data_IF_945075369582
#
_entry.id   IF_945075369582
#
_cell.length_a   1.000
_cell.length_b   1.000
_cell.length_c   1.000
_cell.angle_alpha   90.00
_cell.angle_beta   90.00
_cell.angle_gamma   90.00
#
_symmetry.space_group_name_H-M   'P 1'
#
loop_
_entity.id
_entity.type
_entity.pdbx_description
1 polymer ?
#
# COMPACT_ATOMS: atom_id res chain seq x y z
N UNK A 1 19.82 -7.24 -18.19
CA UNK A 1 19.94 -6.10 -16.60
C UNK A 1 18.55 -6.63 -15.94
N UNK A 2 17.75 -7.62 -16.17
CA UNK A 2 16.90 -8.54 -15.67
C UNK A 2 17.77 -10.13 -15.22
N UNK A 3 18.09 -10.36 -15.59
CA UNK A 3 19.33 -11.52 -15.41
C UNK A 3 19.87 -11.04 -14.16
N UNK A 4 20.51 -10.23 -13.71
CA UNK A 4 20.95 -10.25 -12.28
C UNK A 4 19.96 -10.36 -11.13
N UNK A 5 18.84 -10.15 -11.32
CA UNK A 5 18.06 -9.66 -10.01
C UNK A 5 16.56 -10.82 -10.05
N UNK A 6 16.87 -12.17 -11.08
CA UNK A 6 16.61 -13.55 -11.20
C UNK A 6 14.58 -13.10 -11.64
N UNK A 7 14.85 -14.35 -12.11
CA UNK A 7 12.88 -14.55 -12.78
C UNK A 7 11.74 -14.50 -11.67
N UNK A 8 12.14 -14.30 -9.98
CA UNK A 8 11.13 -14.27 -9.16
C UNK A 8 11.68 -12.83 -8.28
N UNK A 9 12.47 -12.01 -8.53
CA UNK A 9 12.73 -11.17 -7.35
C UNK A 9 13.66 -11.19 -6.28
N UNK A 10 14.71 -12.53 -6.19
CA UNK A 10 15.73 -12.83 -5.73
C UNK A 10 16.78 -12.63 -6.23
N UNK A 11 17.48 -11.20 -5.47
CA UNK A 11 18.63 -10.57 -5.76
C UNK A 11 19.77 -11.55 -5.06
N UNK A 12 21.01 -11.28 -6.25
CA UNK A 12 22.19 -12.03 -4.90
C UNK A 12 22.82 -10.78 -5.26
N UNK A 13 23.06 -10.72 -3.65
CA UNK A 13 23.79 -9.40 -3.58
C UNK A 13 25.21 -9.70 -3.13
N UNK A 14 25.50 -10.30 -3.78
CA UNK A 14 27.10 -10.75 -3.49
C UNK A 14 28.65 -10.24 -4.19
N UNK A 15 28.13 -9.25 -5.10
CA UNK A 15 29.09 -8.55 -5.83
C UNK A 15 29.59 -6.92 -5.78
N UNK A 16 29.06 -6.29 -4.73
CA UNK A 16 28.96 -4.77 -4.85
C UNK A 16 30.56 -4.23 -3.81
N UNK A 17 31.55 -4.00 -4.15
CA UNK A 17 32.55 -3.81 -3.05
C UNK A 17 32.35 -2.79 -2.57
N UNK A 18 32.23 -2.93 -0.76
CA UNK A 18 32.02 -1.60 0.25
C UNK A 18 30.54 -2.72 1.48
N UNK A 19 31.40 -3.30 2.06
CA UNK A 19 30.37 -4.31 2.66
C UNK A 19 29.00 -3.43 3.59
N UNK A 20 27.88 -3.90 2.73
CA UNK A 20 26.74 -3.60 3.78
C UNK A 20 26.41 -4.63 3.80
N UNK A 21 25.65 -5.15 5.47
CA UNK A 21 24.91 -6.93 5.78
C UNK A 21 24.66 -7.81 4.45
N UNK A 22 25.04 -8.76 3.99
CA UNK A 22 24.31 -9.64 3.34
C UNK A 22 22.86 -10.18 3.78
N UNK A 23 21.86 -9.35 3.32
CA UNK A 23 20.11 -9.30 4.26
C UNK A 23 20.01 -10.98 3.52
N UNK A 24 20.45 -10.60 2.16
CA UNK A 24 19.79 -12.05 1.60
C UNK A 24 19.70 -13.68 1.62
N UNK A 25 21.30 -13.18 2.73
CA UNK A 25 22.10 -15.23 2.89
C UNK A 25 21.06 -15.97 3.81
N UNK A 26 20.11 -15.51 4.52
CA UNK A 26 18.88 -15.95 5.23
C UNK A 26 17.62 -15.55 5.31
N UNK A 27 16.84 -15.51 4.19
CA UNK A 27 15.79 -15.07 3.99
C UNK A 27 14.65 -16.31 4.58
N UNK A 28 14.99 -17.55 5.32
CA UNK A 28 14.56 -18.34 6.08
C UNK A 28 14.02 -18.09 7.68
N UNK A 29 14.31 -16.98 7.96
CA UNK A 29 14.50 -16.50 9.61
C UNK A 29 13.58 -15.41 9.74
N UNK A 30 12.46 -14.84 8.83
CA UNK A 30 11.69 -14.08 9.62
C UNK A 30 10.56 -14.47 10.44
N UNK A 31 11.13 -14.88 11.84
CA UNK A 31 10.39 -15.34 12.97
C UNK A 31 9.57 -13.76 13.52
N UNK A 32 8.52 -13.57 12.34
CA UNK A 32 7.39 -11.97 12.77
C UNK A 32 6.80 -12.63 14.48
N UNK A 33 6.38 -11.74 15.01
CA UNK A 33 5.29 -12.28 16.43
C UNK A 33 4.11 -12.01 15.64
N UNK A 34 2.96 -13.21 16.29
CA UNK A 34 1.60 -13.46 15.40
C UNK A 34 0.64 -13.42 16.60
N UNK A 35 1.16 -12.74 17.85
CA UNK A 35 -0.35 -12.23 18.55
C UNK A 35 -1.79 -11.51 18.23
N UNK A 36 -3.04 -11.80 18.23
CA UNK A 36 -3.51 -11.03 17.86
C UNK A 36 -3.46 -9.38 17.98
N UNK A 37 -2.89 -9.33 19.10
CA UNK A 37 -2.85 -7.70 19.42
C UNK A 37 -1.58 -7.05 18.63
N UNK A 38 -0.60 -7.82 18.28
CA UNK A 38 0.77 -6.94 17.28
C UNK A 38 0.09 -7.42 16.24
N UNK A 39 -0.80 -8.28 15.78
CA UNK A 39 -1.33 -7.81 14.15
C UNK A 39 -2.39 -6.70 14.10
N UNK A 40 -3.51 -6.92 15.01
CA UNK A 40 -4.45 -5.96 14.85
C UNK A 40 -3.58 -3.83 15.08
N UNK A 41 -2.11 -4.68 16.04
CA UNK A 41 -1.60 -2.54 15.74
C UNK A 41 -1.25 -2.89 14.50
N UNK A 42 -0.28 -3.63 13.60
CA UNK A 42 -0.01 -3.15 12.54
C UNK A 42 -0.88 -3.25 11.65
N UNK A 43 -2.39 -3.79 11.52
CA UNK A 43 -3.43 -3.23 10.61
C UNK A 43 -3.87 -1.77 11.20
N UNK A 44 -3.77 -1.05 11.83
CA UNK A 44 -3.95 0.00 12.23
C UNK A 44 -3.38 1.08 11.57
N UNK A 45 -1.60 0.84 11.74
CA UNK A 45 -0.53 1.24 11.28
C UNK A 45 -0.42 1.51 10.15
N UNK A 46 -0.87 0.24 9.36
CA UNK A 46 -0.55 -0.19 7.72
C UNK A 46 -1.62 1.26 7.46
N UNK A 47 -2.83 1.05 8.02
CA UNK A 47 -4.38 1.79 7.16
C UNK A 47 -3.90 3.23 7.27
N UNK A 48 -3.30 3.16 8.23
CA UNK A 48 -2.89 5.16 8.25
C UNK A 48 -1.30 5.37 7.90
N UNK A 49 -0.73 4.91 7.33
CA UNK A 49 0.84 4.64 7.16
C UNK A 49 1.19 4.29 5.60
N UNK A 50 0.65 3.64 5.41
CA UNK A 50 0.84 2.36 4.30
C UNK A 50 0.07 2.49 3.22
N UNK A 51 -1.55 2.58 3.50
CA UNK A 51 -2.84 1.70 2.70
C UNK A 51 -2.86 2.91 0.96
N UNK A 52 -2.41 4.31 1.91
CA UNK A 52 -2.63 5.25 0.52
C UNK A 52 -1.16 4.86 -0.26
N UNK A 53 -0.24 4.26 -0.27
CA UNK A 53 0.65 4.13 -1.46
C UNK A 53 0.75 2.53 -1.88
N UNK A 54 0.55 1.60 -1.14
CA UNK A 54 0.61 0.16 -1.11
C UNK A 54 -0.89 -0.80 -1.00
N UNK A 55 -0.75 -1.55 -1.36
CA UNK A 55 -1.81 -2.82 -1.49
C UNK A 55 -1.42 -4.03 -1.96
N UNK A 56 -1.92 -5.27 -1.02
CA UNK A 56 -1.60 -6.45 -1.14
C UNK A 56 -1.10 -7.27 -2.13
N UNK A 57 -2.25 -6.72 -3.57
CA UNK A 57 -2.50 -7.56 -4.48
C UNK A 57 -2.14 -6.87 -5.84
N UNK A 58 -2.01 -5.35 -5.61
CA UNK A 58 -2.19 -4.91 -6.80
C UNK A 58 -0.68 -3.46 -6.90
N UNK A 59 -0.35 -3.22 -7.68
CA UNK A 59 1.06 -1.74 -7.73
C UNK A 59 -0.04 -0.76 -7.90
N UNK A 60 0.50 0.63 -6.63
CA UNK A 60 -0.65 1.34 -7.00
C UNK A 60 0.25 2.86 -7.22
N UNK A 61 0.75 3.53 -6.43
CA UNK A 61 2.06 4.25 -6.55
C UNK A 61 2.84 3.29 -5.68
N UNK A 62 3.48 2.24 -5.19
CA UNK A 62 4.00 1.31 -4.27
C UNK A 62 3.93 0.27 -5.27
N UNK A 63 4.53 -0.89 -5.22
CA UNK A 63 4.78 -2.06 -5.37
C UNK A 63 3.90 -2.78 -4.55
N UNK A 64 2.86 -4.26 -5.32
CA UNK A 64 2.39 -4.84 -4.60
C UNK A 64 3.00 -5.74 -3.37
N UNK A 65 2.21 -5.51 -2.07
CA UNK A 65 3.62 -6.39 -0.95
C UNK A 65 3.02 -7.27 -0.23
N UNK A 66 1.99 -8.12 -0.71
CA UNK A 66 1.37 -9.41 -0.53
C UNK A 66 3.45 -10.62 -0.32
N UNK A 67 3.12 -11.34 0.65
CA UNK A 67 4.18 -12.07 0.76
C UNK A 67 5.98 -11.18 0.97
N UNK A 68 5.66 -10.31 0.96
CA UNK A 68 7.15 -9.53 0.62
C UNK A 68 7.73 -9.81 2.18
N UNK A 69 7.40 -10.17 3.09
CA UNK A 69 7.92 -11.19 4.57
C UNK A 69 8.50 -12.34 4.19
N UNK A 70 8.09 -12.59 2.91
CA UNK A 70 8.85 -14.32 2.59
C UNK A 70 9.93 -14.22 0.92
N UNK A 71 9.71 -12.63 0.49
CA UNK A 71 10.95 -11.97 -0.50
C UNK A 71 11.94 -11.40 -0.08
N UNK A 72 11.84 -10.70 1.17
CA UNK A 72 13.00 -9.90 1.81
C UNK A 72 12.92 -10.16 3.51
N UNK A 73 14.51 -10.22 3.65
CA UNK A 73 14.68 -10.30 5.02
C UNK A 73 13.59 -9.34 6.25
N UNK A 74 13.69 -9.32 7.33
CA UNK A 74 12.56 -8.51 8.49
C UNK A 74 13.87 -7.26 8.50
N UNK A 75 14.98 -7.52 8.74
CA UNK A 75 16.23 -6.86 8.96
C UNK A 75 15.97 -5.16 8.26
N UNK A 76 15.94 -5.97 6.80
CA UNK A 76 16.26 -5.26 4.90
C UNK A 76 14.93 -4.41 5.34
N UNK A 77 13.68 -5.20 5.09
CA UNK A 77 12.38 -4.20 5.22
C UNK A 77 12.36 -3.57 6.48
N UNK A 78 12.85 -3.24 7.54
CA UNK A 78 12.98 -2.84 8.63
C UNK A 78 13.76 -1.59 8.89
N UNK A 79 15.08 -1.71 7.87
CA UNK A 79 16.27 -0.94 7.79
C UNK A 79 14.89 -0.19 6.46
N UNK A 80 14.83 -0.30 5.52
CA UNK A 80 14.03 0.34 4.40
C UNK A 80 12.84 1.19 4.92
N UNK A 81 12.02 0.69 5.56
CA UNK A 81 10.68 1.14 6.29
C UNK A 81 11.46 2.68 7.19
N UNK A 82 12.27 2.47 7.65
CA UNK A 82 13.18 3.12 8.43
C UNK A 82 13.80 4.55 7.67
N UNK A 83 14.12 4.43 7.18
CA UNK A 83 14.99 5.04 5.91
C UNK A 83 15.24 4.45 4.36
N UNK A 84 14.51 4.91 3.49
CA UNK A 84 14.57 4.55 1.78
C UNK A 84 16.00 5.53 1.57
N UNK A 85 15.53 6.59 1.56
CA UNK A 85 17.16 7.02 0.75
C UNK A 85 18.12 7.02 1.92
N UNK A 86 18.39 6.45 2.79
CA UNK A 86 19.47 6.11 3.22
C UNK A 86 20.43 4.75 2.76
N UNK A 87 19.70 4.12 2.09
CA UNK A 87 20.19 2.32 1.76
C UNK A 87 20.03 3.29 -0.04
N UNK A 88 19.77 4.02 -0.17
CA UNK A 88 20.04 4.18 -1.37
C UNK A 88 21.27 4.81 -1.72
N UNK A 89 21.53 5.91 -0.52
CA UNK A 89 22.67 6.90 -0.40
C UNK A 89 24.05 6.13 -0.41
N UNK A 90 23.96 4.87 0.63
CA UNK A 90 25.19 3.65 0.91
C UNK A 90 24.89 2.93 -0.09
N UNK A 91 24.71 3.38 -1.48
CA UNK A 91 24.32 2.05 -2.56
C UNK A 91 24.05 0.94 -2.62
N UNK A 92 22.63 0.65 -1.92
CA UNK A 92 21.78 -0.30 -1.53
C UNK A 92 21.61 -0.59 -2.78
N UNK A 93 22.32 -1.59 -3.92
CA UNK A 93 21.22 -1.83 -5.80
C UNK A 93 20.01 -2.27 -5.47
N UNK A 94 18.92 -2.49 -4.51
CA UNK A 94 17.81 -3.44 -4.54
C UNK A 94 17.06 -1.79 -4.37
N UNK A 95 17.53 -1.22 -3.09
CA UNK A 95 16.73 0.72 -2.96
C UNK A 95 17.12 1.20 -3.88
N UNK A 96 18.24 1.36 -5.01
CA UNK A 96 18.35 1.85 -6.60
C UNK A 96 17.18 1.96 -7.25
N UNK A 97 17.34 0.16 -7.35
CA UNK A 97 16.70 -0.38 -8.61
C UNK A 97 15.18 -0.20 -7.89
N UNK A 98 14.46 -0.04 -7.16
CA UNK A 98 13.22 -0.14 -6.24
C UNK A 98 13.11 2.20 -7.28
N UNK A 99 13.79 3.00 -6.55
CA UNK A 99 13.63 4.06 -6.84
C UNK A 99 13.16 4.20 -8.36
N UNK A 100 14.51 3.49 -9.01
CA UNK A 100 14.02 3.79 -10.57
C UNK A 100 13.35 3.64 -11.35
N UNK A 101 12.07 2.01 -10.45
CA UNK A 101 11.22 1.46 -11.30
C UNK A 101 10.18 2.17 -11.38
N UNK A 102 9.82 2.66 -9.46
CA UNK A 102 8.70 3.35 -8.96
C UNK A 102 8.92 4.81 -9.50
N UNK A 103 9.79 5.39 -9.84
CA UNK A 103 10.34 6.76 -10.06
C UNK A 103 9.57 7.71 -8.80
N UNK A 104 9.68 7.29 -7.72
CA UNK A 104 9.34 7.66 -6.16
C UNK A 104 9.83 7.09 -5.20
N UNK A 105 10.61 7.97 -4.18
CA UNK A 105 11.47 7.27 -2.86
C UNK A 105 10.42 7.14 -2.39
N UNK A 106 10.02 5.93 -1.07
CA UNK A 106 9.05 6.10 -0.05
C UNK A 106 9.96 6.76 0.91
N UNK A 107 8.85 7.45 1.65
CA UNK A 107 9.40 8.64 2.82
C UNK A 107 9.76 7.66 4.04
N UNK A 108 10.46 8.59 4.83
CA UNK A 108 11.16 8.16 5.63
C UNK A 108 10.53 8.07 6.84
N UNK A 109 10.10 6.56 7.82
CA UNK A 109 9.24 6.84 9.41
C UNK A 109 10.13 6.39 10.19
N UNK A 110 11.05 6.62 10.25
CA UNK A 110 12.28 6.90 11.27
C UNK A 110 11.43 7.67 12.69
N UNK A 111 11.24 8.90 12.22
CA UNK A 111 10.78 9.85 13.61
C UNK A 111 9.09 9.10 13.57
N UNK A 112 8.66 8.55 12.89
CA UNK A 112 7.11 8.11 13.21
C UNK A 112 6.40 7.18 14.03
N UNK A 113 7.77 5.72 13.23
CA UNK A 113 7.54 4.37 13.40
C UNK A 113 8.61 3.89 14.95
N UNK A 114 7.81 3.43 15.80
CA UNK A 114 9.86 2.09 16.64
C UNK A 114 10.09 1.13 15.64
N UNK A 115 10.55 0.62 15.71
CA UNK A 115 10.94 -0.60 15.28
C UNK A 115 10.29 -1.90 15.63
N UNK A 116 9.89 -1.91 16.84
CA UNK A 116 8.38 -2.78 17.12
C UNK A 116 7.05 -2.46 16.05
N UNK A 117 6.57 -1.14 16.27
CA UNK A 117 5.49 -0.61 15.33
C UNK A 117 5.81 -0.97 14.14
N UNK A 118 7.28 -0.96 13.24
CA UNK A 118 7.35 -1.68 12.32
C UNK A 118 7.28 -3.10 12.11
N UNK A 119 7.63 -3.76 13.02
CA UNK A 119 7.48 -5.50 12.98
C UNK A 119 5.84 -5.56 13.51
N UNK A 120 4.80 -4.65 13.73
CA UNK A 120 3.93 -5.09 13.41
C UNK A 120 3.47 -4.68 12.56
N UNK A 121 3.15 -4.03 12.39
CA UNK A 121 3.31 -3.59 10.73
C UNK A 121 3.48 -4.91 9.51
N UNK A 122 5.20 -5.94 9.99
CA UNK A 122 5.52 -6.73 8.62
C UNK A 122 4.49 -7.93 9.12
N UNK A 123 4.12 -8.20 10.61
CA UNK A 123 3.32 -8.98 11.35
C UNK A 123 2.00 -9.09 10.59
N UNK A 124 1.26 -7.46 10.32
CA UNK A 124 0.01 -7.65 9.83
C UNK A 124 0.15 -8.14 8.35
N UNK A 125 1.31 -7.64 7.76
CA UNK A 125 1.04 -8.03 5.86
C UNK A 125 1.04 -9.14 6.05
N UNK A 126 2.33 -10.17 6.67
CA UNK A 126 2.44 -11.60 6.46
C UNK A 126 1.16 -12.43 7.12
N UNK A 127 0.22 -11.88 7.76
CA UNK A 127 -1.35 -12.21 8.05
C UNK A 127 -2.47 -12.47 7.07
N UNK A 128 -2.08 -11.19 6.35
CA UNK A 128 -2.88 -10.58 5.53
C UNK A 128 -2.98 -11.24 4.02
N UNK A 129 -1.24 -11.33 4.22
CA UNK A 129 -0.83 -12.35 2.60
C UNK A 129 -1.23 -13.39 2.61
N UNK A 130 -1.67 -13.71 3.89
CA UNK A 130 -2.06 -15.71 4.19
C UNK A 130 -3.38 -15.92 4.07
N UNK A 131 -4.24 -14.83 4.67
CA UNK A 131 -5.39 -15.09 4.84
C UNK A 131 -6.59 -14.51 3.38
N UNK A 132 -5.55 -13.64 3.18
CA UNK A 132 -5.71 -13.20 1.49
C UNK A 132 -5.21 -13.88 0.52
N UNK A 133 -5.38 -15.03 -0.62
CA UNK A 133 -5.29 -16.13 -1.05
C UNK A 133 -4.53 -15.19 -2.60
N UNK A 134 -3.19 -14.27 -2.14
CA UNK A 134 -2.70 -13.15 -3.16
C UNK A 134 -1.16 -14.12 -2.91
N UNK A 135 -1.03 -14.54 -4.27
CA UNK A 135 -0.03 -15.23 -4.73
C UNK A 135 0.83 -13.93 -6.24
N UNK A 136 1.52 -13.76 -5.08
CA UNK A 136 2.90 -12.48 -6.06
C UNK A 136 3.95 -14.10 -6.22
N UNK A 137 3.33 -14.86 -6.83
CA UNK A 137 4.54 -16.10 -7.22
C UNK A 137 4.16 -16.94 -5.94
N UNK A 138 3.53 -18.61 -6.31
CA UNK A 138 3.33 -19.46 -5.36
C UNK A 138 4.40 -19.62 -4.40
N UNK A 139 3.98 -19.98 -3.21
CA UNK A 139 3.36 -20.93 -2.22
C UNK A 139 3.02 -20.54 -1.49
N UNK A 140 1.55 -20.63 -1.06
CA UNK A 140 0.77 -20.32 -0.24
C UNK A 140 0.38 -21.82 0.72
N UNK A 141 0.81 -22.69 0.75
CA UNK A 141 0.64 -23.76 1.29
C UNK A 141 1.29 -24.64 2.80
N UNK A 142 2.72 -23.56 3.09
CA UNK A 142 3.19 -24.14 4.33
C UNK A 142 3.26 -23.64 5.62
N UNK A 143 2.23 -21.97 6.09
CA UNK A 143 2.29 -21.83 7.46
C UNK A 143 1.18 -21.17 8.02
N UNK A 144 -0.05 -22.01 7.91
CA UNK A 144 -1.26 -21.57 8.68
C UNK A 144 -1.52 -22.83 10.12
N UNK A 145 -0.62 -23.80 9.64
CA UNK A 145 -0.11 -24.72 11.20
C UNK A 145 0.10 -24.31 12.15
N UNK A 146 0.68 -23.20 12.78
CA UNK A 146 0.41 -22.51 14.09
C UNK A 146 0.05 -21.02 14.06
N UNK A 147 -0.69 -20.81 13.45
CA UNK A 147 -1.49 -19.87 13.79
C UNK A 147 -2.78 -19.74 15.35
N UNK A 148 -2.12 -18.45 16.09
CA UNK A 148 -2.94 -18.61 17.15
C UNK A 148 -4.67 -19.04 17.04
N UNK A 149 -5.36 -19.87 17.82
CA UNK A 149 -6.81 -19.86 17.34
C UNK A 149 -7.43 -18.56 17.33
N UNK A 150 -7.25 -17.49 18.12
CA UNK A 150 -7.41 -16.02 18.25
C UNK A 150 -7.71 -15.59 16.51
N UNK A 151 -6.38 -15.61 16.05
CA UNK A 151 -6.85 -15.35 14.76
C UNK A 151 -7.71 -15.87 13.96
N UNK A 152 -8.15 -17.49 13.88
CA UNK A 152 -9.24 -17.59 12.99
C UNK A 152 -10.65 -17.12 13.73
N UNK A 153 -10.57 -16.45 14.69
CA UNK A 153 -11.62 -15.64 14.92
C UNK A 153 -11.60 -14.43 14.91
N UNK A 154 -10.58 -13.76 14.09
CA UNK A 154 -11.03 -12.27 13.45
C UNK A 154 -11.40 -12.86 12.20
N UNK A 155 -12.59 -11.65 11.81
CA UNK A 155 -13.12 -11.46 10.31
C UNK A 155 -11.85 -11.58 9.83
N UNK A 156 -12.13 -11.93 8.65
CA UNK A 156 -11.23 -12.14 7.71
C UNK A 156 -11.50 -10.86 6.81
N UNK A 157 -10.09 -10.06 6.63
CA UNK A 157 -10.54 -8.67 6.01
C UNK A 157 -10.82 -9.55 4.53
N UNK A 158 -12.28 -8.46 4.49
CA UNK A 158 -12.90 -8.75 3.74
C UNK A 158 -12.28 -8.32 2.12
N UNK A 159 -12.36 -9.53 1.09
CA UNK A 159 -12.15 -9.61 0.07
C UNK A 159 -12.39 -8.17 -0.35
N UNK A 160 -11.37 -7.38 -1.27
CA UNK A 160 -11.18 -5.88 -2.04
C UNK A 160 -12.96 -6.28 -2.46
N UNK A 161 -13.69 -5.36 -1.17
CA UNK A 161 -15.14 -5.11 -1.94
C UNK A 161 -14.80 -4.39 -3.24
N UNK A 162 -14.94 -5.01 -4.50
CA UNK A 162 -15.58 -3.95 -5.87
C UNK A 162 -15.61 -2.64 -5.73
N UNK A 163 -14.60 -1.91 -5.80
CA UNK A 163 -15.37 -0.29 -5.61
C UNK A 163 -16.91 0.24 -6.25
N UNK A 164 -17.53 0.80 -5.25
CA UNK A 164 -18.97 0.42 -6.23
C UNK A 164 -19.20 0.99 -7.20
N UNK A 165 -19.20 -0.47 -7.85
CA UNK A 165 -19.46 -0.53 -9.85
C UNK A 165 -20.04 0.21 -10.16
N UNK A 166 -20.21 1.27 -10.81
CA UNK A 166 -21.16 1.96 -11.73
C UNK A 166 -22.54 2.50 -11.44
N UNK A 167 -22.78 2.19 -9.59
CA UNK A 167 -24.29 2.26 -10.00
C UNK A 167 -24.49 3.92 -8.65
N UNK A 168 -23.61 4.08 -7.91
CA UNK A 168 -23.35 5.05 -7.13
C UNK A 168 -22.77 6.87 -8.39
N UNK A 169 -21.94 6.10 -9.25
CA UNK A 169 -21.53 7.02 -10.27
C UNK A 169 -22.50 7.66 -11.06
N UNK A 170 -23.62 7.12 -11.40
CA UNK A 170 -24.81 7.09 -11.78
C UNK A 170 -25.53 8.70 -11.48
N UNK A 171 -26.07 8.26 -9.65
CA UNK A 171 -26.64 9.56 -9.25
C UNK A 171 -26.12 10.56 -8.78
N UNK A 172 -24.90 10.80 -8.53
CA UNK A 172 -23.64 11.43 -8.44
C UNK A 172 -23.87 12.35 -9.76
N UNK A 173 -23.95 11.95 -10.84
CA UNK A 173 -23.77 12.57 -11.90
C UNK A 173 -25.15 13.44 -12.35
N UNK A 174 -26.37 12.50 -12.29
CA UNK A 174 -27.64 12.83 -12.35
C UNK A 174 -27.55 14.23 -11.46
N UNK A 175 -27.86 13.86 -10.04
CA UNK A 175 -27.62 14.74 -9.27
C UNK A 175 -26.61 16.18 -9.70
N UNK A 176 -24.98 16.22 -9.64
CA UNK A 176 -24.57 17.13 -10.44
C UNK A 176 -25.17 18.36 -11.60
N UNK A 177 -25.54 16.91 -12.78
CA UNK A 177 -26.38 17.47 -13.91
C UNK A 177 -27.78 18.54 -13.60
N UNK A 178 -28.30 17.97 -12.86
CA UNK A 178 -30.11 19.08 -11.98
C UNK A 178 -29.48 19.67 -11.79
N UNK A 179 -28.64 19.87 -10.70
CA UNK A 179 -28.32 21.09 -10.01
C UNK A 179 -27.35 22.48 -11.05
N UNK A 180 -26.58 21.98 -11.92
CA UNK A 180 -26.31 22.70 -12.84
C UNK A 180 -27.25 23.19 -13.70
N UNK A 181 -28.32 22.40 -14.37
CA UNK A 181 -29.34 22.47 -14.79
C UNK A 181 -29.73 23.99 -14.45
N UNK A 182 -30.70 23.87 -13.12
CA UNK A 182 -31.08 24.50 -12.05
C UNK A 182 -30.37 26.00 -12.01
N UNK A 183 -29.45 25.79 -11.64
CA UNK A 183 -28.32 27.35 -11.52
C UNK A 183 -28.19 27.93 -12.93
N UNK A 184 -27.93 26.94 -13.88
CA UNK A 184 -28.42 28.27 -15.55
C UNK A 184 -29.70 29.11 -15.27
N UNK A 185 -30.77 27.84 -15.67
CA UNK A 185 -32.38 28.16 -15.63
C UNK A 185 -32.43 29.30 -13.99
N UNK A 186 -32.12 29.78 -13.27
CA UNK A 186 -32.15 30.26 -12.57
C UNK A 186 -31.42 31.76 -12.88
N UNK A 187 -30.31 31.34 -13.23
CA UNK A 187 -29.54 33.14 -13.40
C UNK A 187 -30.02 33.61 -14.83
N UNK A 188 -30.57 32.71 -15.74
CA UNK A 188 -31.04 33.05 -17.40
C UNK A 188 -32.73 33.84 -16.83
N UNK A 189 -33.37 33.13 -15.83
CA UNK A 189 -34.65 33.77 -14.88
C UNK A 189 -34.56 35.17 -14.52
N UNK A 190 -33.35 35.14 -13.96
CA UNK A 190 -33.08 36.18 -13.18
C UNK A 190 -32.46 37.41 -13.65
N UNK A 191 -31.44 36.92 -14.77
CA UNK A 191 -31.31 38.18 -15.83
C UNK A 191 -32.36 38.38 -16.71
N UNK A 192 -33.76 37.90 -17.35
CA UNK A 192 -34.54 37.94 -17.92
C UNK A 192 -35.61 38.99 -17.09
N UNK A 193 -35.70 38.86 -15.75
CA UNK A 193 -36.78 39.48 -14.87
C UNK A 193 -35.55 41.16 -14.79
N UNK A 194 -34.93 40.87 -14.63
CA UNK A 194 -34.29 41.91 -14.17
C UNK A 194 -33.93 42.92 -15.67
N UNK A 195 -33.52 42.60 -16.72
CA UNK A 195 -33.99 43.70 -17.80
C UNK A 195 -35.22 43.92 -18.09
N UNK A 196 -36.26 43.14 -18.21
CA UNK A 196 -37.84 43.70 -17.95
C UNK A 196 -38.10 44.56 -16.90
N UNK A 197 -37.17 44.70 -15.79
CA UNK A 197 -37.46 45.61 -14.87
C UNK A 197 -36.56 47.29 -15.08
N UNK A 198 -35.52 47.11 -15.67
CA UNK A 198 -34.67 47.89 -16.30
C UNK A 198 -35.69 48.65 -17.52
N UNK A 199 -36.51 47.46 -18.29
CA UNK A 199 -37.69 48.56 -19.39
C UNK A 199 -38.87 49.08 -18.97
N UNK A 200 -38.73 48.71 -18.03
CA UNK A 200 -40.40 49.53 -16.98
C UNK A 200 -39.93 50.66 -16.50
N UNK A 201 -38.93 51.26 -16.77
CA UNK A 201 -38.29 52.37 -15.81
C UNK A 201 -37.97 53.40 -16.42
N UNK A 202 -38.30 53.80 -17.31
CA UNK A 202 -39.04 54.27 -18.56
C UNK A 202 -39.77 54.95 -18.89
#
# INVERSE_FOLDING_TARGET
MLDKYGHNGRINASEAPGTPKDYFANISANNLPRSLEIIQQGESIFAAQCAECHTLGKRTIGPAIAAVTERMPTDWLTDFIKNPEKMIKSGNEYSIFLAQNYNIVMPSFDALLSENEIISVLSYIKYASGAQTHTAGSNANEHMADADPALQALPQPAPPTEEPNATQSTMVKIAIGVFGVLLVAGIIYFLIRFFRALDKKE
#
